data_IF_747576191263
#
_entry.id   IF_747576191263
#
_cell.length_a   1.000
_cell.length_b   1.000
_cell.length_c   1.000
_cell.angle_alpha   90.00
_cell.angle_beta   90.00
_cell.angle_gamma   90.00
#
_symmetry.space_group_name_H-M   'P 1'
#
loop_
_entity.id
_entity.type
_entity.pdbx_description
1 polymer ?
#
# COMPACT_ATOMS: atom_id res chain seq x y z
N UNK A 1 -38.65 10.79 32.38
CA UNK A 1 -38.93 9.66 33.11
C UNK A 1 -39.75 8.21 31.65
N UNK A 2 -38.73 7.55 31.84
CA UNK A 2 -39.57 6.05 30.95
C UNK A 2 -39.55 5.98 29.67
N UNK A 3 -38.75 5.58 29.03
CA UNK A 3 -38.30 4.35 28.73
C UNK A 3 -38.87 3.13 27.87
N UNK A 4 -37.61 3.90 26.20
CA UNK A 4 -38.11 2.15 25.21
C UNK A 4 -37.46 1.44 25.35
N UNK A 5 -37.39 0.10 26.22
CA UNK A 5 -36.82 -0.67 26.31
C UNK A 5 -37.87 -1.64 25.42
N UNK A 6 -36.55 -2.78 24.48
CA UNK A 6 -37.41 -3.94 23.78
C UNK A 6 -36.92 -3.27 22.06
N UNK A 7 -36.33 -4.43 21.52
CA UNK A 7 -35.88 -5.42 21.62
C UNK A 7 -34.50 -6.09 20.53
N UNK A 8 -33.93 -7.11 20.84
CA UNK A 8 -33.36 -7.99 19.39
C UNK A 8 -31.95 -7.48 19.30
N UNK A 9 -30.98 -8.34 19.83
CA UNK A 9 -29.96 -8.52 18.71
C UNK A 9 -30.02 -9.39 17.93
N UNK A 10 -29.80 -8.84 16.69
CA UNK A 10 -29.26 -9.41 15.74
C UNK A 10 -27.72 -9.70 15.31
N UNK A 11 -27.06 -10.71 15.94
CA UNK A 11 -26.16 -12.47 15.59
C UNK A 11 -25.04 -11.44 14.80
N UNK A 12 -23.85 -11.20 15.34
CA UNK A 12 -22.90 -11.34 14.83
C UNK A 12 -22.67 -12.36 13.93
N UNK A 13 -22.93 -12.44 12.81
CA UNK A 13 -22.84 -13.93 12.01
C UNK A 13 -23.43 -13.22 10.39
N UNK A 14 -22.32 -12.49 9.57
CA UNK A 14 -22.03 -12.60 8.15
C UNK A 14 -20.58 -13.26 8.21
N UNK A 15 -20.95 -14.75 8.62
CA UNK A 15 -20.51 -15.91 7.99
C UNK A 15 -19.16 -15.62 7.24
N UNK A 16 -18.17 -16.02 7.87
CA UNK A 16 -17.05 -16.07 7.14
C UNK A 16 -16.84 -17.47 6.16
N UNK A 17 -16.70 -16.72 5.07
CA UNK A 17 -16.81 -17.90 3.69
C UNK A 17 -15.76 -17.62 2.55
N UNK A 18 -14.70 -17.77 3.78
CA UNK A 18 -13.46 -17.82 3.49
C UNK A 18 -12.97 -19.35 3.04
N UNK A 19 -13.92 -19.72 1.99
CA UNK A 19 -13.42 -20.97 0.63
C UNK A 19 -12.00 -19.88 0.11
N UNK A 20 -11.11 -20.54 0.54
CA UNK A 20 -9.64 -20.16 0.80
C UNK A 20 -9.01 -20.91 -0.60
N UNK A 21 -9.25 -20.46 -1.81
CA UNK A 21 -8.70 -20.96 -3.05
C UNK A 21 -7.92 -21.78 -2.72
N UNK A 22 -7.40 -23.16 -3.27
CA UNK A 22 -6.24 -24.20 -3.20
C UNK A 22 -5.14 -23.01 -3.33
N UNK A 23 -4.66 -22.93 -2.46
CA UNK A 23 -2.83 -22.04 -2.15
C UNK A 23 -2.46 -22.16 -3.22
N UNK A 24 -2.19 -21.42 -4.00
CA UNK A 24 -1.09 -21.29 -5.11
C UNK A 24 0.31 -21.92 -5.48
N UNK A 25 0.68 -22.64 -5.39
CA UNK A 25 2.19 -22.98 -4.94
C UNK A 25 2.79 -21.67 -5.66
N UNK A 26 3.88 -21.28 -4.94
CA UNK A 26 4.44 -20.64 -4.97
C UNK A 26 5.26 -20.91 -6.69
N UNK A 27 6.12 -20.23 -7.26
CA UNK A 27 6.55 -20.87 -8.54
C UNK A 27 7.55 -19.32 -8.78
N UNK A 28 8.50 -20.02 -9.48
CA UNK A 28 9.61 -18.46 -9.92
C UNK A 28 10.22 -17.58 -8.57
N UNK A 29 10.16 -16.63 -8.49
CA UNK A 29 10.92 -15.77 -7.96
C UNK A 29 10.46 -16.01 -6.00
N UNK A 30 8.62 -15.78 -5.87
CA UNK A 30 8.12 -16.27 -4.93
C UNK A 30 8.70 -17.42 -4.69
N UNK A 31 8.82 -18.59 -5.06
CA UNK A 31 9.17 -19.82 -4.38
C UNK A 31 10.96 -19.65 -4.22
N UNK A 32 11.57 -19.12 -4.54
CA UNK A 32 13.05 -19.14 -4.06
C UNK A 32 13.60 -19.23 -2.63
N UNK A 33 14.38 -18.86 -2.53
CA UNK A 33 15.00 -18.75 -0.74
C UNK A 33 15.10 -17.32 -0.64
N UNK A 34 14.44 -16.70 0.88
CA UNK A 34 14.82 -15.68 0.60
C UNK A 34 15.62 -14.34 0.92
N UNK A 35 16.95 -14.97 1.02
CA UNK A 35 18.40 -15.11 0.96
C UNK A 35 18.62 -14.46 -0.85
N UNK A 36 18.06 -15.40 -1.37
CA UNK A 36 18.14 -15.27 -2.96
C UNK A 36 17.12 -14.52 -3.41
N UNK A 37 16.27 -14.39 -2.97
CA UNK A 37 15.08 -13.17 -3.69
C UNK A 37 15.99 -11.78 -2.91
N UNK A 38 16.38 -11.57 -2.16
CA UNK A 38 16.95 -10.28 -1.60
C UNK A 38 17.69 -9.61 -2.41
N UNK A 39 18.62 -11.09 -2.40
CA UNK A 39 20.34 -10.86 -3.84
C UNK A 39 19.52 -10.10 -5.12
N UNK A 40 18.36 -10.73 -5.64
CA UNK A 40 18.40 -10.79 -6.66
C UNK A 40 17.67 -9.21 -7.03
N UNK A 41 16.38 -9.30 -5.91
CA UNK A 41 15.85 -8.09 -5.91
C UNK A 41 16.11 -6.46 -5.66
N UNK A 42 18.15 -6.66 -4.77
CA UNK A 42 19.02 -5.61 -4.93
C UNK A 42 19.32 -5.45 -6.15
N UNK A 43 20.02 -6.86 -6.63
CA UNK A 43 21.15 -6.10 -8.05
C UNK A 43 20.18 -6.33 -9.07
N UNK A 44 18.54 -6.29 -9.16
CA UNK A 44 17.40 -5.87 -10.16
C UNK A 44 17.47 -4.27 -9.78
N UNK A 45 17.12 -4.07 -8.60
CA UNK A 45 17.19 -2.47 -8.42
C UNK A 45 18.58 -1.49 -8.62
N UNK A 46 19.92 -2.40 -8.02
CA UNK A 46 21.36 -1.49 -8.54
C UNK A 46 21.12 -1.37 -10.48
N UNK A 47 20.77 -2.42 -10.70
CA UNK A 47 20.89 -2.50 -12.28
C UNK A 47 20.31 -1.40 -13.50
N UNK A 48 18.71 -1.57 -12.83
CA UNK A 48 18.19 -0.82 -12.91
C UNK A 48 18.45 0.94 -13.08
N UNK A 49 19.11 1.05 -11.70
CA UNK A 49 19.34 2.48 -11.69
C UNK A 49 21.00 2.91 -12.23
N UNK A 50 21.58 2.04 -12.65
CA UNK A 50 22.95 2.08 -13.34
C UNK A 50 22.93 1.49 -15.01
N UNK A 51 21.56 1.74 -15.79
CA UNK A 51 21.39 1.09 -16.87
C UNK A 51 20.69 2.89 -17.70
N UNK A 52 20.74 4.00 -16.54
CA UNK A 52 21.03 5.21 -16.69
C UNK A 52 19.79 5.73 -17.42
N UNK A 53 18.78 4.69 -18.17
CA UNK A 53 17.62 5.05 -19.23
C UNK A 53 16.47 6.05 -18.29
N UNK A 54 17.04 6.32 -17.36
CA UNK A 54 16.16 7.44 -16.56
C UNK A 54 16.55 9.02 -17.36
N UNK A 55 14.93 9.52 -17.38
CA UNK A 55 15.52 11.11 -17.46
C UNK A 55 16.23 12.23 -16.72
N UNK A 56 17.21 12.62 -17.45
CA UNK A 56 18.02 13.44 -16.54
C UNK A 56 17.42 14.56 -16.05
N UNK A 57 17.14 15.12 -15.12
CA UNK A 57 16.40 16.61 -15.02
C UNK A 57 16.93 17.34 -14.64
N UNK A 58 16.76 18.75 -15.70
CA UNK A 58 17.52 19.93 -15.78
C UNK A 58 17.61 20.62 -14.11
N UNK A 59 18.30 20.77 -13.67
CA UNK A 59 17.87 21.53 -12.24
C UNK A 59 16.71 22.60 -11.96
N UNK A 60 16.07 22.97 -13.09
CA UNK A 60 14.65 23.55 -13.40
C UNK A 60 13.37 22.15 -13.38
N UNK A 61 13.40 21.60 -13.54
CA UNK A 61 12.71 20.15 -14.14
C UNK A 61 12.92 19.78 -12.65
N UNK A 62 14.31 19.75 -11.79
CA UNK A 62 14.07 19.00 -10.72
C UNK A 62 13.51 19.69 -9.65
N UNK A 63 13.46 21.18 -9.41
CA UNK A 63 12.74 21.98 -8.57
C UNK A 63 11.18 21.78 -8.90
N UNK A 64 10.81 21.93 -10.33
CA UNK A 64 9.71 21.92 -10.16
C UNK A 64 8.60 20.66 -10.03
N UNK A 65 9.14 19.64 -10.50
CA UNK A 65 9.30 18.14 -10.05
C UNK A 65 8.95 18.25 -8.42
N UNK A 66 9.69 18.85 -7.76
CA UNK A 66 10.08 18.37 -6.18
C UNK A 66 9.14 19.71 -5.66
N UNK A 67 8.65 20.72 -6.12
CA UNK A 67 7.29 21.66 -5.60
C UNK A 67 6.23 20.77 -6.04
N UNK A 68 6.02 20.32 -6.85
CA UNK A 68 4.97 19.33 -7.44
C UNK A 68 4.74 18.35 -6.33
N UNK A 69 5.88 17.97 -6.04
CA UNK A 69 5.69 16.53 -5.11
C UNK A 69 5.24 16.96 -3.71
N UNK A 70 5.83 18.27 -2.88
CA UNK A 70 5.82 18.90 -2.19
C UNK A 70 4.17 19.24 -1.86
N UNK A 71 3.75 19.60 -2.96
CA UNK A 71 2.38 20.20 -3.19
C UNK A 71 1.53 18.82 -2.61
N UNK A 72 1.51 17.90 -3.25
CA UNK A 72 0.74 16.92 -3.59
C UNK A 72 1.09 15.93 -1.78
N UNK A 73 1.99 16.04 -1.42
CA UNK A 73 2.36 15.67 -0.54
C UNK A 73 1.24 16.30 1.20
N UNK A 74 1.53 17.49 0.93
CA UNK A 74 1.34 18.75 2.05
C UNK A 74 -0.24 18.66 1.75
N UNK A 75 -1.19 18.09 0.49
CA UNK A 75 -2.36 17.12 0.47
C UNK A 75 -3.13 16.54 1.40
N UNK A 76 -2.14 15.82 2.03
CA UNK A 76 -2.79 14.41 2.39
C UNK A 76 -2.56 14.25 4.20
N UNK A 77 -1.85 15.31 4.97
CA UNK A 77 -1.84 15.23 6.28
C UNK A 77 -3.20 15.62 7.08
N UNK A 78 -4.47 16.18 6.35
CA UNK A 78 -5.47 16.50 7.01
C UNK A 78 -6.52 16.58 7.22
N UNK A 79 -6.65 15.16 6.09
CA UNK A 79 -7.99 14.36 5.99
C UNK A 79 -8.91 13.20 7.07
N UNK A 80 -7.98 12.54 8.54
CA UNK A 80 -8.35 11.45 9.14
C UNK A 80 -8.45 11.39 10.31
N UNK A 81 -9.35 12.79 10.88
CA UNK A 81 -10.22 12.61 12.00
C UNK A 81 -11.62 13.50 11.83
N UNK A 82 -12.44 12.68 11.42
CA UNK A 82 -14.12 12.89 11.57
C UNK A 82 -14.18 12.85 13.21
N UNK A 83 -14.06 14.01 13.69
CA UNK A 83 -14.61 14.27 15.00
C UNK A 83 -16.52 14.38 14.67
N UNK A 84 -16.94 13.43 15.34
CA UNK A 84 -18.31 13.43 15.46
C UNK A 84 -19.18 13.98 16.65
N UNK A 85 -20.04 14.79 15.67
CA UNK A 85 -20.52 15.95 16.15
C UNK A 85 -22.69 15.05 16.49
#
# INVERSE_FOLDING_TARGET
>A
MTTNSAAAGRARSAKSNSENPPAKRARGFAAMDPAQQRRIASEGGRASHQSGRGHRFTPEEARAAGRKGGQASRGRSNQDTPAAV
#
